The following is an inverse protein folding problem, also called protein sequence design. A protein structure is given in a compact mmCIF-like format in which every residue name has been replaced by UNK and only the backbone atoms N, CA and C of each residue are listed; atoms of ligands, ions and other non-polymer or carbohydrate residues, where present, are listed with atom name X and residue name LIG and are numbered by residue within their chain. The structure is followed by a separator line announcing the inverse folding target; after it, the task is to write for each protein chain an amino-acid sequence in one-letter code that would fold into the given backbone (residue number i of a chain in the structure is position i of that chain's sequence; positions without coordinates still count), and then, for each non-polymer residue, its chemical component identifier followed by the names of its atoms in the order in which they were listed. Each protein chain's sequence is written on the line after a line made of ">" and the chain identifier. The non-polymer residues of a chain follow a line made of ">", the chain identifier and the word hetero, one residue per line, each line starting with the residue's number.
data_IF_863449058767
#
_entry.id   IF_863449058767
#
_cell.length_a   1.000
_cell.length_b   1.000
_cell.length_c   1.000
_cell.angle_alpha   90.00
_cell.angle_beta   90.00
_cell.angle_gamma   90.00
#
_symmetry.space_group_name_H-M   'P 1'
#
loop_
_entity.id
_entity.type
_entity.pdbx_description
1 polymer ?
#
# COMPACT_ATOMS: atom_id res chain seq x y z
N UNK A 1 14.37 -10.15 12.60
CA UNK A 1 15.92 -9.80 12.10
C UNK A 1 17.00 -10.27 11.13
N UNK A 2 16.50 -10.88 10.07
CA UNK A 2 16.56 -10.74 8.91
C UNK A 2 16.57 -9.98 8.32
N UNK A 3 14.80 -9.38 7.89
CA UNK A 3 14.71 -8.33 7.11
C UNK A 3 15.11 -7.05 7.47
N UNK A 4 16.09 -6.77 8.86
CA UNK A 4 15.91 -5.45 9.53
C UNK A 4 17.38 -5.36 9.20
N UNK A 5 18.19 -6.82 8.42
CA UNK A 5 19.62 -6.29 8.75
C UNK A 5 19.94 -6.79 6.67
N UNK A 6 18.70 -6.85 6.32
CA UNK A 6 18.53 -7.08 4.98
C UNK A 6 19.54 -8.84 4.57
N UNK A 7 19.47 -9.29 5.49
CA UNK A 7 20.51 -11.06 5.12
C UNK A 7 18.69 -11.90 4.43
N UNK A 8 19.53 -11.61 3.52
CA UNK A 8 18.93 -12.85 2.34
C UNK A 8 19.32 -14.31 2.45
N UNK A 9 19.67 -15.00 3.88
CA UNK A 9 20.04 -16.20 4.38
C UNK A 9 18.66 -17.44 4.00
N UNK A 10 18.85 -17.79 2.73
CA UNK A 10 17.73 -18.52 2.02
C UNK A 10 17.42 -19.75 2.91
N UNK A 11 18.18 -19.99 3.33
CA UNK A 11 18.85 -21.42 4.29
C UNK A 11 18.00 -21.40 5.46
N UNK A 12 18.30 -20.50 6.10
CA UNK A 12 17.44 -20.04 6.96
C UNK A 12 16.35 -19.65 7.22
N UNK A 13 16.02 -18.54 6.13
CA UNK A 13 14.14 -18.89 6.21
C UNK A 13 13.77 -19.96 5.13
N UNK A 14 14.12 -20.81 4.99
CA UNK A 14 13.47 -22.44 4.64
C UNK A 14 13.29 -22.88 5.57
N UNK A 15 14.36 -22.74 6.53
CA UNK A 15 13.91 -23.64 8.01
C UNK A 15 13.11 -22.86 8.80
N UNK A 16 12.81 -21.62 8.97
CA UNK A 16 12.00 -20.57 9.85
C UNK A 16 10.41 -21.46 9.41
N UNK A 17 10.11 -20.95 8.30
CA UNK A 17 8.77 -20.99 7.55
C UNK A 17 8.68 -22.36 7.29
N UNK A 18 9.40 -23.68 7.46
CA UNK A 18 9.12 -25.13 7.49
C UNK A 18 8.38 -25.38 9.12
N UNK A 19 9.10 -24.48 9.94
CA UNK A 19 9.03 -24.56 11.61
C UNK A 19 8.00 -23.96 11.55
N UNK A 20 7.48 -23.03 11.02
CA UNK A 20 5.90 -21.92 11.15
C UNK A 20 5.30 -22.94 10.77
N UNK A 21 5.61 -23.81 9.53
CA UNK A 21 4.57 -24.69 9.01
C UNK A 21 3.73 -25.82 9.89
N UNK A 22 4.46 -26.26 10.76
CA UNK A 22 4.62 -27.61 11.51
C UNK A 22 4.01 -27.43 12.42
N UNK A 23 3.81 -25.54 13.25
CA UNK A 23 2.68 -25.14 14.45
C UNK A 23 1.52 -25.62 14.21
N UNK A 24 0.92 -25.78 15.33
CA UNK A 24 -0.46 -25.71 15.20
C UNK A 24 -1.03 -24.07 15.01
N UNK A 25 -1.86 -23.65 14.29
CA UNK A 25 -2.64 -22.10 13.91
C UNK A 25 -2.52 -21.68 15.03
N UNK A 26 -3.25 -21.80 15.95
CA UNK A 26 -3.64 -21.32 17.48
C UNK A 26 -2.17 -21.02 17.95
N UNK A 27 -0.95 -21.09 17.92
CA UNK A 27 0.10 -20.82 18.07
C UNK A 27 0.50 -19.18 17.83
N UNK A 28 -0.67 -18.74 16.41
CA UNK A 28 0.04 -17.54 16.13
C UNK A 28 -0.98 -16.53 17.05
N UNK A 29 -0.53 -15.14 16.72
CA UNK A 29 -1.42 -14.09 16.75
C UNK A 29 -1.49 -13.32 15.70
N UNK A 30 -1.98 -11.97 15.30
CA UNK A 30 -2.02 -10.88 14.26
C UNK A 30 -0.77 -10.52 14.05
N UNK A 31 -0.18 -10.36 15.27
CA UNK A 31 1.06 -9.75 15.35
C UNK A 31 2.11 -10.42 14.95
N UNK A 32 2.01 -11.62 14.92
CA UNK A 32 3.42 -12.69 15.03
C UNK A 32 2.88 -12.82 13.31
N UNK A 33 2.03 -13.38 12.49
CA UNK A 33 2.17 -13.55 11.05
C UNK A 33 2.03 -12.27 10.26
N UNK A 34 1.32 -10.63 10.97
CA UNK A 34 2.09 -9.80 10.43
C UNK A 34 3.74 -9.85 10.04
N UNK A 35 3.97 -9.90 10.92
CA UNK A 35 5.41 -9.62 11.01
C UNK A 35 6.13 -10.68 10.28
N UNK A 36 6.02 -11.98 10.17
CA UNK A 36 6.33 -13.11 9.68
C UNK A 36 6.26 -12.73 8.05
N UNK A 37 5.13 -12.31 7.87
CA UNK A 37 4.28 -11.96 5.96
C UNK A 37 5.08 -10.80 6.07
N UNK A 38 5.46 -9.48 6.36
CA UNK A 38 6.07 -8.78 6.44
C UNK A 38 7.66 -9.08 5.92
N UNK A 39 8.47 -9.74 6.70
CA UNK A 39 9.59 -9.85 6.77
C UNK A 39 9.75 -10.67 5.28
N UNK A 40 9.29 -12.16 5.13
CA UNK A 40 9.42 -12.99 3.99
C UNK A 40 9.38 -11.86 2.23
N UNK A 41 8.35 -11.14 2.65
CA UNK A 41 7.60 -10.01 1.76
C UNK A 41 8.57 -9.26 1.44
N UNK A 42 9.81 -8.83 2.10
CA UNK A 42 10.57 -7.90 1.73
C UNK A 42 12.05 -8.33 1.29
N UNK A 43 12.69 -9.14 1.81
CA UNK A 43 13.18 -10.11 1.49
C UNK A 43 12.99 -11.33 0.39
N UNK A 44 12.49 -11.56 -0.20
CA UNK A 44 12.09 -12.49 -1.65
C UNK A 44 10.91 -12.90 -1.91
N UNK A 45 10.25 -12.15 -2.14
CA UNK A 45 8.47 -12.06 -2.15
C UNK A 45 8.08 -12.94 -2.92
N UNK A 46 9.16 -13.23 -4.31
CA UNK A 46 9.16 -14.05 -5.09
C UNK A 46 9.27 -15.31 -4.92
N UNK A 47 10.03 -15.88 -4.15
CA UNK A 47 10.41 -17.09 -3.51
C UNK A 47 8.64 -18.21 -3.21
N UNK A 48 9.27 -19.64 -3.64
CA UNK A 48 8.18 -20.72 -3.24
C UNK A 48 8.46 -20.62 -2.03
N UNK A 49 9.37 -20.17 -0.76
CA UNK A 49 9.71 -20.46 0.34
C UNK A 49 8.44 -19.42 1.16
N UNK A 50 8.44 -18.19 0.54
CA UNK A 50 7.66 -16.86 0.73
C UNK A 50 6.02 -17.15 0.52
N UNK A 51 5.90 -17.79 -0.60
CA UNK A 51 4.77 -18.08 -0.78
C UNK A 51 3.86 -19.43 -0.52
N UNK A 52 4.75 -20.06 0.29
CA UNK A 52 3.91 -21.21 1.00
C UNK A 52 4.16 -20.63 2.27
N UNK A 53 4.91 -19.82 2.39
CA UNK A 53 4.84 -19.10 4.05
C UNK A 53 3.27 -18.52 4.55
N UNK A 54 2.95 -17.49 2.94
CA UNK A 54 1.95 -16.81 3.09
C UNK A 54 0.61 -17.38 2.68
N UNK A 55 0.68 -18.40 2.04
CA UNK A 55 -0.47 -19.03 2.05
C UNK A 55 -0.88 -19.65 3.60
N UNK A 56 0.46 -20.17 4.39
CA UNK A 56 -0.18 -20.86 5.55
C UNK A 56 -0.56 -19.73 6.50
N UNK A 57 -0.25 -18.69 6.50
CA UNK A 57 -0.61 -17.33 6.94
C UNK A 57 -1.74 -17.71 6.69
N UNK A 58 -2.54 -17.19 5.50
CA UNK A 58 -3.67 -16.94 5.11
C UNK A 58 -4.86 -18.08 6.01
N UNK A 59 -4.35 -19.34 6.09
CA UNK A 59 -4.77 -20.26 6.80
C UNK A 59 -5.17 -19.81 8.44
N UNK A 60 -4.20 -19.37 8.83
CA UNK A 60 -4.01 -19.30 10.00
C UNK A 60 -4.94 -17.97 10.36
N UNK A 61 -4.50 -16.42 9.62
CA UNK A 61 -5.47 -15.67 9.99
C UNK A 61 -7.23 -15.95 9.62
N UNK A 62 -7.07 -16.77 8.83
CA UNK A 62 -8.91 -17.27 8.93
C UNK A 62 -9.53 -18.13 9.68
N UNK A 63 -8.53 -17.99 10.82
CA UNK A 63 -8.96 -19.06 12.66
C UNK A 63 -9.12 -17.95 13.35
N UNK A 64 -8.10 -16.38 12.98
CA UNK A 64 -8.41 -15.21 13.63
C UNK A 64 -9.75 -14.40 13.67
N UNK A 65 -10.74 -13.84 14.61
CA UNK A 65 -11.10 -13.52 14.44
C UNK A 65 -11.20 -12.17 14.02
N UNK A 66 -12.06 -11.03 12.94
CA UNK A 66 -11.58 -9.65 12.91
C UNK A 66 -11.52 -8.47 14.11
N UNK A 67 -12.20 -9.27 15.18
CA UNK A 67 -11.41 -8.06 16.62
C UNK A 67 -10.30 -8.73 17.44
N UNK A 68 -9.67 -9.44 16.55
CA UNK A 68 -8.31 -10.55 17.43
C UNK A 68 -7.33 -9.47 17.59
N UNK A 69 -7.46 -8.44 17.34
CA UNK A 69 -6.02 -7.53 17.05
C UNK A 69 -5.49 -7.11 15.90
N UNK A 70 -6.22 -7.29 14.85
CA UNK A 70 -5.73 -6.46 13.74
C UNK A 70 -5.95 -5.01 13.74
N UNK A 71 -4.59 -4.73 13.92
CA UNK A 71 -4.65 -3.40 13.90
C UNK A 71 -4.29 -2.75 12.51
N UNK A 72 -4.37 -1.37 12.20
CA UNK A 72 -3.95 -0.65 10.65
C UNK A 72 -2.40 -1.24 10.25
N UNK A 73 -1.39 -0.96 10.94
CA UNK A 73 -0.24 -1.44 11.04
C UNK A 73 -0.16 -3.24 10.29
N UNK A 74 -0.69 -4.01 11.45
CA UNK A 74 -1.13 -5.70 11.00
C UNK A 74 -1.68 -5.91 9.51
N UNK A 75 -2.94 -5.22 9.70
CA UNK A 75 -3.67 -5.33 7.93
C UNK A 75 -2.59 -4.70 6.97
N UNK A 76 -1.99 -3.77 7.10
CA UNK A 76 -1.04 -3.21 5.94
C UNK A 76 0.07 -4.00 5.43
N UNK A 77 0.71 -4.70 6.70
CA UNK A 77 1.79 -5.35 6.55
C UNK A 77 1.35 -7.15 5.62
N UNK A 78 0.26 -7.62 6.21
CA UNK A 78 -0.22 -8.70 5.61
C UNK A 78 -1.20 -8.53 4.02
N UNK A 79 -1.69 -7.40 3.96
CA UNK A 79 -1.94 -7.06 2.63
C UNK A 79 -0.90 -6.86 1.72
N UNK A 80 -0.11 -6.10 2.06
CA UNK A 80 1.87 -5.56 1.16
C UNK A 80 1.82 -6.82 0.96
N UNK A 81 2.38 -7.73 1.76
CA UNK A 81 3.10 -8.82 1.69
C UNK A 81 2.46 -10.39 0.83
N UNK A 82 0.76 -10.13 0.40
CA UNK A 82 0.03 -10.75 -0.12
C UNK A 82 0.65 -10.38 -1.90
N UNK A 83 0.17 -9.11 -2.35
CA UNK A 83 0.32 -8.04 -2.91
C UNK A 83 2.16 -8.43 -3.78
N UNK A 84 2.79 -8.07 -2.98
CA UNK A 84 4.03 -8.38 -3.75
C UNK A 84 4.16 -9.39 -3.40
N UNK A 85 4.08 -10.47 -3.00
CA UNK A 85 4.01 -12.27 -3.73
C UNK A 85 2.58 -12.67 -4.87
N UNK A 86 2.26 -11.71 -5.42
CA UNK A 86 0.79 -12.00 -6.56
C UNK A 86 -0.01 -12.89 -5.76
N UNK A 87 -0.15 -13.12 -4.39
CA UNK A 87 -0.87 -14.42 -3.83
C UNK A 87 -2.72 -13.54 -4.31
N UNK A 88 -3.06 -13.11 -5.42
CA UNK A 88 -4.51 -13.21 -5.34
C UNK A 88 -5.60 -14.11 -5.52
N UNK A 89 -5.03 -15.45 -5.42
CA UNK A 89 -5.61 -16.75 -5.04
C UNK A 89 -6.19 -16.97 -4.15
N UNK A 90 -5.72 -15.98 -2.76
CA UNK A 90 -6.46 -16.24 -1.35
C UNK A 90 -7.35 -15.21 -0.98
N UNK A 91 -8.77 -15.58 -1.99
CA UNK A 91 -9.66 -14.29 -1.89
C UNK A 91 -10.45 -14.79 -0.25
N UNK A 92 -10.73 -15.96 0.51
CA UNK A 92 -11.38 -15.86 1.49
C UNK A 92 -10.53 -15.00 2.60
N UNK A 93 -9.41 -15.09 2.43
CA UNK A 93 -8.41 -14.55 3.52
C UNK A 93 -8.46 -12.87 3.19
N UNK A 94 -7.84 -12.47 1.59
CA UNK A 94 -8.53 -11.11 1.80
C UNK A 94 -9.75 -10.22 1.59
N UNK A 95 -11.01 -11.13 1.67
CA UNK A 95 -11.74 -10.35 1.91
C UNK A 95 -12.08 -10.52 3.61
N UNK A 96 -11.03 -11.83 4.30
CA UNK A 96 -11.10 -11.52 5.75
C UNK A 96 -10.59 -10.09 5.97
N UNK A 97 -9.25 -9.93 5.73
CA UNK A 97 -8.74 -8.88 6.23
C UNK A 97 -9.16 -7.35 5.70
N UNK A 98 -9.97 -7.40 4.41
CA UNK A 98 -10.21 -6.02 3.93
C UNK A 98 -11.50 -5.79 5.38
N UNK A 99 -12.36 -6.74 5.62
CA UNK A 99 -13.44 -7.00 6.76
C UNK A 99 -12.69 -6.27 8.04
N UNK A 100 -11.31 -6.82 8.66
CA UNK A 100 -10.67 -6.67 9.77
C UNK A 100 -10.22 -4.89 9.32
N UNK A 101 -9.91 -4.38 8.37
CA UNK A 101 -9.72 -3.31 8.14
C UNK A 101 -10.86 -2.19 8.06
N UNK A 102 -12.06 -2.76 7.74
CA UNK A 102 -13.26 -1.90 7.62
C UNK A 102 -14.02 -2.05 9.27
N UNK A 103 -13.23 -2.90 9.61
CA UNK A 103 -13.74 -2.66 11.52
C UNK A 103 -13.16 -1.56 12.47
N UNK A 104 -11.95 -1.52 11.71
CA UNK A 104 -11.10 -0.81 12.55
C UNK A 104 -11.54 1.11 12.23
N UNK A 105 -11.73 1.55 13.28
CA UNK A 105 -11.99 3.38 13.66
C UNK A 105 -11.55 3.94 12.07
N UNK A 106 -11.75 5.04 11.46
CA UNK A 106 -10.71 5.33 10.53
C UNK A 106 -9.75 6.51 11.21
N UNK A 107 -9.95 7.06 11.99
CA UNK A 107 -8.88 7.78 12.55
C UNK A 107 -7.73 7.46 13.52
N UNK A 108 -7.98 5.74 13.73
CA UNK A 108 -6.81 4.80 14.06
C UNK A 108 -5.54 4.76 12.88
N UNK A 109 -5.67 4.88 11.63
CA UNK A 109 -4.60 4.81 10.68
C UNK A 109 -4.05 5.80 10.05
N UNK A 110 -2.64 5.23 10.64
CA UNK A 110 -1.53 6.19 9.94
C UNK A 110 -1.39 6.23 8.57
N UNK A 111 -0.57 7.59 8.05
CA UNK A 111 -0.25 7.50 6.37
C UNK A 111 0.23 6.44 5.99
N UNK A 112 1.35 5.85 6.34
CA UNK A 112 1.64 4.26 5.77
C UNK A 112 0.75 3.16 5.79
N UNK A 113 -0.35 3.33 7.06
CA UNK A 113 -1.09 2.38 6.87
C UNK A 113 -2.06 2.17 5.59
N UNK A 114 -2.87 4.01 5.55
CA UNK A 114 -3.62 3.72 4.27
C UNK A 114 -3.34 3.92 2.96
N UNK A 115 -1.82 4.46 3.05
CA UNK A 115 -1.19 4.36 1.49
C UNK A 115 -0.95 2.20 1.06
N UNK A 116 -0.44 1.71 2.20
CA UNK A 116 -0.42 0.34 1.40
C UNK A 116 -1.51 -0.48 1.60
N UNK A 117 -2.44 -0.13 2.18
CA UNK A 117 -3.55 -0.83 2.20
C UNK A 117 -4.41 -0.82 0.70
N UNK A 118 -4.89 0.71 0.49
CA UNK A 118 -4.84 0.91 -0.44
C UNK A 118 -4.17 0.82 -2.32
N UNK A 119 -2.85 0.60 -2.08
CA UNK A 119 -1.69 -0.08 -2.90
C UNK A 119 -1.85 -1.61 -2.63
N UNK A 120 -2.15 -2.31 -2.01
CA UNK A 120 -1.83 -3.83 -1.84
C UNK A 120 -3.37 -4.25 -2.69
N UNK A 121 -4.89 -3.53 -2.38
CA UNK A 121 -6.16 -4.26 -2.23
C UNK A 121 -5.98 -3.54 -3.97
N UNK A 122 -5.56 -2.23 -4.33
CA UNK A 122 -5.77 -2.37 -5.97
C UNK A 122 -4.98 -3.07 -6.34
N UNK A 123 -3.56 -3.66 -6.19
CA UNK A 123 -2.99 -4.40 -7.08
C UNK A 123 -3.84 -6.26 -6.85
N UNK A 124 -4.10 -6.59 -5.71
CA UNK A 124 -5.02 -7.51 -6.16
C UNK A 124 -5.77 -7.85 -6.51
N UNK A 125 -6.85 -6.90 -6.53
CA UNK A 125 -8.62 -6.28 -7.47
C UNK A 125 -8.19 -6.46 -8.66
N UNK A 126 -7.14 -6.29 -9.13
CA UNK A 126 -6.82 -5.28 -10.79
C UNK A 126 -7.67 -6.77 -11.53
N UNK A 127 -7.75 -8.42 -11.22
CA UNK A 127 -8.86 -8.74 -11.95
C UNK A 127 -10.20 -8.83 -12.28
N UNK A 128 -11.18 -7.96 -11.23
CA UNK A 128 -12.54 -7.80 -11.32
C UNK A 128 -13.00 -7.40 -10.09
N UNK A 129 -12.54 -5.82 -10.59
CA UNK A 129 -12.55 -4.50 -10.41
C UNK A 129 -13.97 -4.17 -9.90
N UNK A 130 -14.88 -5.12 -9.80
CA UNK A 130 -16.51 -4.62 -9.45
C UNK A 130 -17.21 -5.23 -8.49
N UNK A 131 -16.39 -5.39 -7.14
CA UNK A 131 -17.23 -6.36 -6.21
C UNK A 131 -17.41 -5.24 -5.08
N UNK A 132 -18.37 -4.99 -4.49
CA UNK A 132 -19.13 -4.74 -3.43
C UNK A 132 -18.50 -4.34 -1.97
N UNK A 133 -17.81 -5.54 -1.58
CA UNK A 133 -16.38 -5.76 -0.88
C UNK A 133 -15.70 -4.27 -1.65
N UNK A 134 -15.05 -4.41 -2.54
CA UNK A 134 -13.81 -3.42 -2.74
C UNK A 134 -14.27 -2.05 -2.37
N UNK A 135 -15.36 -1.76 -2.78
CA UNK A 135 -15.97 -0.65 -3.13
C UNK A 135 -16.18 -0.02 -1.21
N UNK A 136 -16.48 -0.34 -0.81
CA UNK A 136 -16.60 -1.05 0.94
C UNK A 136 -15.65 -0.39 1.69
N UNK A 137 -14.26 -1.33 0.93
CA UNK A 137 -12.88 -0.88 1.77
C UNK A 137 -12.53 0.37 1.02
N UNK A 138 -12.65 0.61 -0.14
CA UNK A 138 -12.18 1.88 -0.51
C UNK A 138 -12.82 3.35 -0.11
N UNK A 139 -14.09 3.45 0.25
CA UNK A 139 -14.83 4.15 1.04
C UNK A 139 -14.18 4.09 2.40
N UNK A 140 -13.99 3.41 2.98
CA UNK A 140 -14.07 3.23 4.37
C UNK A 140 -11.96 3.67 4.49
N UNK A 141 -11.19 3.35 3.23
CA UNK A 141 -10.18 3.79 2.77
C UNK A 141 -10.05 5.49 2.95
N UNK A 142 -11.31 6.17 2.22
CA UNK A 142 -11.61 7.48 1.88
C UNK A 142 -11.38 7.92 3.02
N UNK A 143 -12.66 7.72 4.01
CA UNK A 143 -12.67 8.02 5.14
C UNK A 143 -11.87 8.37 6.50
N UNK A 144 -10.54 6.87 6.08
CA UNK A 144 -9.08 7.71 6.60
C UNK A 144 -8.65 7.93 6.23
N UNK A 145 -8.32 8.28 4.78
CA UNK A 145 -7.24 9.02 4.30
C UNK A 145 -7.63 10.58 4.54
N UNK A 146 -8.95 11.05 4.54
CA UNK A 146 -9.41 11.95 4.95
C UNK A 146 -9.19 12.99 6.48
N UNK A 147 -8.68 11.98 7.32
CA UNK A 147 -8.66 11.87 8.67
C UNK A 147 -7.41 12.40 8.66
N UNK A 148 -5.97 11.86 7.48
CA UNK A 148 -4.86 12.52 7.78
C UNK A 148 -4.32 13.87 7.91
N UNK A 149 -3.22 14.36 8.61
CA UNK A 149 -2.81 15.24 8.53
C UNK A 149 -1.51 15.76 7.44
N UNK A 150 -2.37 16.63 6.31
CA UNK A 150 -1.31 16.87 5.11
C UNK A 150 -0.01 16.73 5.61
N UNK A 151 0.32 17.19 6.41
CA UNK A 151 2.11 17.63 6.65
C UNK A 151 2.59 15.84 7.91
N UNK A 152 1.55 14.66 7.26
CA UNK A 152 2.36 13.85 7.80
C UNK A 152 2.58 12.94 6.77
N UNK A 153 1.93 12.80 5.90
CA UNK A 153 1.92 12.16 4.22
C UNK A 153 3.45 12.80 3.92
N UNK A 154 3.66 11.41 3.45
CA UNK A 154 4.98 11.67 2.46
C UNK A 154 4.96 11.41 0.97
N UNK A 155 5.06 11.61 0.10
CA UNK A 155 5.25 11.59 -1.61
C UNK A 155 4.85 10.38 -1.81
N UNK A 156 5.39 9.39 -1.34
CA UNK A 156 5.15 8.19 -1.57
C UNK A 156 3.96 7.34 -1.09
N UNK A 157 3.43 8.08 0.23
CA UNK A 157 2.08 8.03 0.56
C UNK A 157 0.69 8.37 0.00
N UNK A 158 0.96 9.68 -1.02
CA UNK A 158 0.26 10.13 -1.83
C UNK A 158 -0.09 9.65 -2.81
N UNK A 159 1.59 9.22 -3.51
CA UNK A 159 1.13 8.26 -4.53
C UNK A 159 0.68 7.23 -4.68
N UNK A 160 0.64 6.31 -3.96
CA UNK A 160 0.19 5.20 -3.27
C UNK A 160 -1.36 4.79 -3.30
N UNK A 161 -1.59 5.76 -2.75
CA UNK A 161 -3.13 6.43 -2.38
C UNK A 161 -3.79 6.79 -3.66
N UNK A 162 -3.52 7.47 -4.62
CA UNK A 162 -3.80 8.21 -5.66
C UNK A 162 -3.74 7.19 -6.65
N UNK A 163 -2.85 6.29 -7.39
CA UNK A 163 -2.69 5.33 -8.11
C UNK A 163 -3.33 4.40 -7.74
N UNK A 164 -3.66 4.30 -6.29
CA UNK A 164 -4.54 2.70 -6.16
C UNK A 164 -6.02 3.36 -6.44
N UNK A 165 -6.69 4.53 -5.93
CA UNK A 165 -8.18 5.12 -6.77
C UNK A 165 -7.97 5.05 -8.43
N UNK A 166 -7.04 5.30 -8.65
CA UNK A 166 -7.22 5.43 -10.44
C UNK A 166 -7.30 3.93 -11.29
N UNK A 167 -6.26 2.61 -10.54
CA UNK A 167 -6.31 1.55 -10.47
C UNK A 167 -7.63 0.58 -10.28
N UNK A 168 -8.54 1.01 -9.42
CA UNK A 168 -9.66 0.50 -9.19
C UNK A 168 -10.67 0.79 -9.84
N UNK A 169 -10.34 2.54 -10.66
CA UNK A 169 -11.41 3.35 -11.07
C UNK A 169 -12.59 3.97 -10.22
N UNK A 170 -12.36 3.87 -8.81
CA UNK A 170 -12.87 5.29 -8.19
C UNK A 170 -12.23 6.64 -8.14
N UNK A 171 -13.57 7.17 -8.11
CA UNK A 171 -13.20 8.04 -8.81
C UNK A 171 -13.51 9.16 -7.21
N UNK A 172 -12.77 9.11 -6.25
CA UNK A 172 -13.15 10.22 -4.99
C UNK A 172 -12.32 11.71 -4.87
N UNK A 173 -13.16 12.88 -5.27
CA UNK A 173 -13.18 14.25 -4.92
C UNK A 173 -11.86 14.72 -3.96
N UNK A 174 -13.00 13.84 -2.83
CA UNK A 174 -12.32 14.19 -1.60
C UNK A 174 -10.66 13.84 -1.42
N UNK A 175 -10.73 12.49 -1.61
CA UNK A 175 -8.92 12.24 -1.44
C UNK A 175 -8.11 12.63 -2.55
N UNK A 176 -8.79 13.06 -3.61
CA UNK A 176 -8.27 13.75 -4.54
C UNK A 176 -7.59 15.00 -4.37
N UNK A 177 -8.32 15.91 -3.54
CA UNK A 177 -7.97 17.09 -2.65
C UNK A 177 -7.18 17.01 -1.76
N UNK A 178 -7.42 16.32 -0.96
CA UNK A 178 -6.71 15.84 0.21
C UNK A 178 -5.23 15.53 0.15
N UNK A 179 -4.96 14.97 -0.60
CA UNK A 179 -3.83 14.60 -1.65
C UNK A 179 -2.81 15.49 -2.38
N UNK A 180 -3.85 16.47 -3.15
CA UNK A 180 -3.51 17.28 -3.68
C UNK A 180 -2.44 18.12 -2.33
N UNK A 181 -3.71 18.59 -1.45
CA UNK A 181 -3.27 19.31 -0.69
C UNK A 181 -1.61 19.09 0.34
N UNK A 182 -1.58 17.77 0.21
CA UNK A 182 -0.56 17.37 0.74
C UNK A 182 0.92 17.69 0.11
N UNK A 183 0.51 17.26 -1.13
CA UNK A 183 1.70 17.71 -1.63
C UNK A 183 2.00 19.18 -1.98
N UNK A 184 0.72 20.11 -1.63
CA UNK A 184 1.37 21.86 -1.74
C UNK A 184 2.06 21.85 -0.25
N UNK A 185 1.26 21.30 0.60
CA UNK A 185 1.94 21.60 2.17
C UNK A 185 3.53 20.79 2.14
N UNK A 186 3.64 20.26 0.84
CA UNK A 186 5.17 19.43 1.19
C UNK A 186 6.55 20.63 0.39
N UNK A 187 5.49 21.31 -0.70
CA UNK A 187 6.14 22.48 -1.39
C UNK A 187 6.41 23.20 -0.85
N UNK A 188 5.42 24.09 0.27
CA UNK A 188 5.73 25.22 0.63
C UNK A 188 6.27 25.06 2.21
N UNK A 189 7.21 24.00 2.45
CA UNK A 189 7.62 24.23 3.47
C UNK A 189 9.05 25.28 3.62
N UNK A 190 9.18 25.56 5.01
CA UNK A 190 10.39 26.57 5.18
C UNK A 190 11.46 25.78 5.11
N UNK A 191 11.63 24.85 4.99
CA UNK A 191 13.31 24.23 5.18
C UNK A 191 13.85 24.01 3.70
N UNK A 192 12.85 24.42 2.46
CA UNK A 192 13.20 24.21 1.09
C UNK A 192 13.09 23.02 0.81
N UNK A 193 12.08 23.26 0.26
CA UNK A 193 11.97 21.97 -1.13
C UNK A 193 12.01 22.92 -2.57
N UNK A 194 13.47 22.41 -3.07
CA UNK A 194 13.58 22.38 -4.19
C UNK A 194 12.85 20.72 -4.86
N UNK A 195 11.87 20.68 -5.71
CA UNK A 195 11.42 19.52 -6.00
C UNK A 195 12.10 18.76 -6.79
N UNK A 196 13.51 19.30 -6.15
CA UNK A 196 14.82 17.96 -6.67
C UNK A 196 15.43 16.76 -5.71
N UNK A 197 14.32 17.24 -4.43
CA UNK A 197 13.89 16.00 -3.24
C UNK A 197 12.78 14.84 -3.46
N UNK A 198 11.73 14.99 -4.53
CA UNK A 198 11.03 14.02 -4.47
C UNK A 198 11.05 12.39 -5.25
N UNK A 199 10.67 11.69 -4.83
CA UNK A 199 10.73 10.37 -5.43
C UNK A 199 10.22 10.28 -7.03
N UNK A 200 11.29 10.37 -8.14
CA UNK A 200 10.61 10.39 -9.24
C UNK A 200 9.24 9.41 -9.20
N UNK A 201 9.64 8.12 -8.39
CA UNK A 201 8.90 7.37 -9.06
C UNK A 201 7.47 8.18 -8.63
N UNK A 202 7.62 8.46 -7.39
CA UNK A 202 5.95 8.99 -6.92
C UNK A 202 5.52 9.85 -7.50
N UNK A 203 6.24 10.87 -7.91
CA UNK A 203 5.41 11.95 -8.79
C UNK A 203 5.32 11.61 -10.43
N UNK A 204 6.00 10.42 -10.90
CA UNK A 204 5.15 9.94 -12.15
C UNK A 204 3.77 8.93 -11.70
N UNK A 205 4.07 8.17 -10.71
CA UNK A 205 2.70 7.86 -10.27
C UNK A 205 1.29 8.78 -10.23
N UNK A 206 1.55 9.95 -9.61
CA UNK A 206 0.85 11.08 -8.69
C UNK A 206 0.10 11.63 -10.12
N UNK A 207 0.99 12.05 -11.08
CA UNK A 207 0.50 12.53 -12.56
C UNK A 207 -0.10 11.80 -13.14
N UNK A 208 0.29 10.52 -13.49
CA UNK A 208 -0.85 9.13 -14.01
C UNK A 208 -2.00 9.18 -13.19
N UNK A 209 -1.71 8.68 -11.57
CA UNK A 209 -3.21 8.69 -11.44
C UNK A 209 -4.34 9.84 -11.44
N UNK A 210 -3.79 11.26 -11.24
CA UNK A 210 -4.25 12.51 -11.39
C UNK A 210 -4.83 12.55 -13.31
N UNK A 211 -4.46 12.04 -13.96
CA UNK A 211 -5.02 12.19 -15.20
C UNK A 211 -5.67 11.32 -15.58
N UNK A 212 -5.68 9.99 -14.93
CA UNK A 212 -6.44 8.54 -15.27
C UNK A 212 -7.63 9.37 -14.43
N UNK A 213 -7.54 9.82 -13.27
CA UNK A 213 -8.97 10.00 -12.54
C UNK A 213 -9.93 11.13 -13.02
N UNK A 214 -9.68 11.53 -14.11
CA UNK A 214 -10.02 12.59 -15.23
C UNK A 214 -10.45 14.21 -14.32
N UNK A 215 -9.37 14.11 -13.30
CA UNK A 215 -9.74 15.88 -12.38
C UNK A 215 -9.57 16.96 -12.91
N UNK A 216 -10.57 17.02 -13.04
CA UNK A 216 -11.18 18.82 -13.19
C UNK A 216 -11.18 19.73 -12.73
N UNK A 217 -10.53 19.35 -11.15
CA UNK A 217 -10.67 20.15 -9.89
C UNK A 217 -9.49 20.89 -10.54
N UNK A 218 -9.84 22.38 -10.33
CA UNK A 218 -8.69 23.66 -11.28
C UNK A 218 -7.73 23.66 -9.74
N UNK A 219 -7.95 23.32 -8.66
CA UNK A 219 -6.54 23.15 -7.66
C UNK A 219 -5.73 22.33 -7.54
N UNK A 220 -6.33 20.81 -7.61
CA UNK A 220 -5.51 20.08 -8.04
C UNK A 220 -4.83 19.89 -9.23
N UNK A 221 -5.18 20.80 -10.09
CA UNK A 221 -4.41 21.32 -11.62
C UNK A 221 -3.59 21.77 -11.26
N UNK A 222 -3.79 22.93 -10.69
CA UNK A 222 -2.37 23.79 -10.20
C UNK A 222 -1.24 23.09 -9.63
N UNK A 223 -1.48 22.35 -8.72
CA UNK A 223 -0.51 21.72 -7.92
C UNK A 223 -0.26 20.51 -8.52
N UNK A 224 -0.37 19.67 -9.28
CA UNK A 224 -0.26 18.51 -10.59
C UNK A 224 0.69 19.47 -11.29
N UNK A 225 0.69 20.73 -11.65
CA UNK A 225 1.57 22.00 -12.48
C UNK A 225 2.88 21.91 -11.76
N UNK A 226 2.58 22.53 -10.54
CA UNK A 226 3.62 23.11 -9.78
C UNK A 226 4.69 21.67 -9.28
N UNK A 227 4.52 20.59 -9.61
CA UNK A 227 5.51 19.30 -9.41
C UNK A 227 6.23 18.99 -11.32
N UNK A 228 5.71 19.42 -12.06
CA UNK A 228 5.95 19.44 -13.58
C UNK A 228 7.80 19.77 -13.56
N UNK A 229 8.09 20.72 -13.11
CA UNK A 229 9.31 21.15 -13.74
C UNK A 229 10.02 20.20 -12.98
N UNK A 230 9.75 19.37 -11.88
CA UNK A 230 10.79 17.86 -11.39
C UNK A 230 11.10 17.03 -12.13
N UNK A 231 10.05 16.71 -13.03
CA UNK A 231 9.87 15.94 -14.11
C UNK A 231 11.23 16.28 -15.35
N UNK A 232 11.93 17.61 -15.63
CA UNK A 232 12.51 17.99 -16.08
C UNK A 232 14.43 17.39 -15.63
N UNK A 233 14.07 17.30 -13.85
CA UNK A 233 15.30 16.91 -13.36
C UNK A 233 15.08 15.66 -12.94
N UNK A 234 14.30 14.64 -13.57
CA UNK A 234 14.29 13.21 -13.38
C UNK A 234 15.05 12.33 -14.03
N UNK A 235 16.09 11.56 -14.03
CA UNK A 235 16.71 10.67 -14.60
C UNK A 235 15.22 9.59 -14.73
N UNK A 236 15.07 8.83 -15.83
CA UNK A 236 14.18 8.25 -15.64
C UNK A 236 14.67 6.82 -15.78
N UNK A 237 15.83 6.31 -15.38
CA UNK A 237 16.69 4.91 -15.13
C UNK A 237 16.59 5.44 -13.23
N UNK A 238 15.89 5.93 -12.91
CA UNK A 238 15.39 6.47 -11.44
C UNK A 238 13.43 5.68 -10.92
N UNK A 239 13.33 5.99 -12.09
CA UNK A 239 12.08 5.18 -12.11
C UNK A 239 11.90 3.14 -12.42
N UNK A 240 11.33 2.64 -11.65
CA UNK A 240 10.69 1.53 -12.28
C UNK A 240 9.90 1.77 -13.86
N UNK A 241 9.85 0.31 -14.24
CA UNK A 241 9.41 0.41 -15.88
C UNK A 241 7.84 0.87 -15.86
N UNK A 242 6.82 0.86 -14.70
CA UNK A 242 5.82 1.38 -14.67
C UNK A 242 5.28 2.49 -14.22
N UNK A 243 6.99 3.40 -13.64
CA UNK A 243 7.07 4.86 -13.75
C UNK A 243 7.49 5.70 -14.93
N UNK A 244 7.94 4.76 -15.66
CA UNK A 244 9.06 5.36 -16.83
C UNK A 244 6.98 5.55 -18.10
N UNK A 245 6.69 4.17 -17.87
CA UNK A 245 5.08 4.36 -18.56
C UNK A 245 4.38 4.92 -18.40
N UNK A 246 4.30 5.67 -16.80
CA UNK A 246 3.23 6.38 -16.36
C UNK A 246 3.60 7.89 -16.87
N UNK A 247 4.95 8.48 -17.34
CA UNK A 247 5.13 9.50 -17.87
C UNK A 247 4.83 9.76 -19.49
N UNK A 248 5.00 8.77 -20.06
CA UNK A 248 4.32 8.95 -21.45
C UNK A 248 2.71 9.46 -22.05
#
# INVERSE_FOLDING_TARGET
>A
ALARCDDHNVTLMTHLALVAQQMHPDSFDVQSISNLANAYAKLDPDSDVTRGLLEFIAVVGLYLEVDDGFTPQAVSNLANAFAKADLVGEEAFLQHLASAAINIPPHYFGPQSVANIANAFAKLGVKDSSTAAMERLFAHISSAALTQDPNSLDMQNVANILNAYAKVGIRDMGVVRAMTQAVDAMACSPAGCTVESGDPQAIANILHAVAVLDVRDPEARRIVTSVLPALLQIDPTDCQEQGVANLD
#
